data_IF_988396520518
#
_entry.id   IF_988396520518
#
_cell.length_a   1.000
_cell.length_b   1.000
_cell.length_c   1.000
_cell.angle_alpha   90.00
_cell.angle_beta   90.00
_cell.angle_gamma   90.00
#
_symmetry.space_group_name_H-M   'P 1'
#
loop_
_entity.id
_entity.type
_entity.pdbx_description
1 polymer ?
#
# COMPACT_ATOMS: atom_id res chain seq x y z
N UNK A 1 38.55 26.49 26.01
CA UNK A 1 38.40 25.88 24.93
C UNK A 1 37.07 25.24 24.74
N UNK A 2 36.68 25.76 23.51
CA UNK A 2 35.31 25.40 23.46
C UNK A 2 34.94 24.70 22.14
N UNK A 3 34.66 23.20 22.45
CA UNK A 3 34.77 21.96 21.50
C UNK A 3 33.02 22.73 20.61
N UNK A 4 33.62 22.63 19.28
CA UNK A 4 32.32 22.72 18.31
C UNK A 4 32.27 21.30 17.89
N UNK A 5 30.80 21.40 18.12
CA UNK A 5 30.84 19.56 17.80
C UNK A 5 30.03 19.93 16.41
N UNK A 6 31.32 19.65 15.28
CA UNK A 6 31.04 19.42 14.02
C UNK A 6 30.31 18.35 13.80
N UNK A 7 29.05 18.43 13.73
CA UNK A 7 28.02 17.52 13.02
C UNK A 7 27.75 17.23 11.98
N UNK A 8 28.53 16.13 11.10
CA UNK A 8 29.31 15.97 9.91
C UNK A 8 27.89 15.79 8.93
N UNK A 9 27.45 16.13 8.11
CA UNK A 9 26.59 16.29 7.17
C UNK A 9 26.40 15.75 6.01
N UNK A 10 27.35 14.14 6.22
CA UNK A 10 28.24 13.18 4.98
C UNK A 10 27.32 12.09 5.60
N UNK A 11 26.83 12.03 6.57
CA UNK A 11 25.96 10.37 7.03
C UNK A 11 24.86 10.42 6.53
N UNK A 12 23.84 11.87 6.14
CA UNK A 12 22.36 11.66 5.92
C UNK A 12 21.92 10.84 4.58
N UNK A 13 23.52 11.61 3.71
CA UNK A 13 23.31 11.29 2.33
C UNK A 13 23.84 9.60 1.58
N UNK A 14 24.24 8.69 2.74
CA UNK A 14 24.42 7.23 2.17
C UNK A 14 23.79 6.47 1.93
N UNK A 15 22.60 6.84 2.24
CA UNK A 15 21.28 5.85 1.77
C UNK A 15 19.90 6.70 0.86
N UNK A 16 20.41 7.85 -0.11
CA UNK A 16 19.79 8.14 -0.69
C UNK A 16 18.97 7.02 -1.94
N UNK A 17 17.82 6.91 -2.35
CA UNK A 17 17.45 6.26 -3.27
C UNK A 17 16.48 7.72 -3.88
N UNK A 18 16.84 7.19 -5.19
CA UNK A 18 16.34 8.01 -6.60
C UNK A 18 16.08 7.00 -7.53
N UNK A 19 14.59 6.37 -7.63
CA UNK A 19 13.88 5.89 -9.11
C UNK A 19 12.67 6.30 -9.65
N UNK A 20 12.43 5.78 -10.77
CA UNK A 20 11.02 6.61 -11.22
C UNK A 20 10.03 5.91 -11.71
N UNK A 21 9.00 5.96 -11.38
CA UNK A 21 7.81 5.97 -11.08
C UNK A 21 6.42 6.25 -12.05
N UNK A 22 6.66 5.84 -13.03
CA UNK A 22 5.94 6.14 -14.58
C UNK A 22 6.42 7.30 -15.18
N UNK A 23 6.45 8.62 -14.71
CA UNK A 23 6.63 9.81 -15.12
C UNK A 23 7.47 10.51 -14.08
N UNK A 24 6.86 10.54 -13.04
CA UNK A 24 7.51 11.09 -11.72
C UNK A 24 9.00 10.27 -11.00
N UNK A 25 10.22 11.31 -11.26
CA UNK A 25 10.94 10.70 -10.19
C UNK A 25 11.15 11.04 -8.62
N UNK A 26 10.94 9.59 -7.65
CA UNK A 26 10.56 9.38 -6.42
C UNK A 26 12.54 9.57 -5.74
N UNK A 27 12.30 10.94 -5.09
CA UNK A 27 13.67 10.83 -3.88
C UNK A 27 13.35 10.08 -3.22
N UNK A 28 14.20 9.36 -2.04
CA UNK A 28 13.78 8.55 -0.77
C UNK A 28 15.41 8.71 -0.07
N UNK A 29 15.15 9.32 1.03
CA UNK A 29 16.24 8.88 2.04
C UNK A 29 15.58 8.86 3.45
N UNK A 30 16.63 7.96 4.48
CA UNK A 30 15.72 8.26 6.04
C UNK A 30 14.97 8.99 6.66
N UNK A 31 15.64 10.14 6.51
CA UNK A 31 15.25 11.68 6.94
C UNK A 31 13.94 12.00 6.35
N UNK A 32 13.79 11.83 5.13
CA UNK A 32 12.40 11.95 4.32
C UNK A 32 11.43 11.20 4.80
N UNK A 33 11.34 9.92 4.90
CA UNK A 33 10.84 9.07 5.27
C UNK A 33 10.26 8.96 7.01
N UNK A 34 10.94 9.22 7.58
CA UNK A 34 11.16 9.58 9.10
C UNK A 34 9.94 11.10 9.12
N UNK A 35 10.08 11.55 8.07
CA UNK A 35 9.83 13.13 8.47
C UNK A 35 8.58 12.96 7.99
N UNK A 36 7.99 12.24 7.15
CA UNK A 36 6.87 12.78 6.41
C UNK A 36 6.26 11.77 5.35
N UNK A 37 6.55 9.84 5.61
CA UNK A 37 6.09 8.99 5.62
C UNK A 37 5.65 8.08 6.27
N UNK A 38 6.09 8.15 7.48
CA UNK A 38 5.38 7.36 8.71
C UNK A 38 4.23 7.88 9.05
N UNK A 39 2.98 6.34 8.61
CA UNK A 39 1.72 6.84 9.54
C UNK A 39 1.58 6.32 10.83
N UNK A 40 0.67 6.93 11.81
CA UNK A 40 0.80 5.82 13.36
C UNK A 40 1.28 6.42 14.53
N UNK A 41 2.14 7.64 14.22
CA UNK A 41 3.00 8.89 15.28
C UNK A 41 3.76 7.50 15.80
N UNK A 42 3.84 5.94 15.77
CA UNK A 42 5.38 5.53 16.20
C UNK A 42 6.45 5.69 16.05
N UNK A 43 7.83 5.20 16.89
CA UNK A 43 9.23 5.56 15.99
C UNK A 43 9.70 4.41 15.34
N UNK A 44 9.74 4.61 13.81
CA UNK A 44 10.38 3.60 13.13
C UNK A 44 11.78 3.94 13.18
N UNK A 45 12.17 2.26 13.31
CA UNK A 45 13.68 2.07 13.15
C UNK A 45 14.30 2.19 11.76
N UNK A 46 15.69 2.49 11.84
CA UNK A 46 16.10 2.64 10.81
C UNK A 46 16.00 0.88 9.90
N UNK A 47 16.70 0.05 10.01
CA UNK A 47 15.99 -1.05 9.47
C UNK A 47 14.56 -1.46 8.73
N UNK A 48 13.28 -0.43 9.39
CA UNK A 48 12.23 -0.60 8.68
C UNK A 48 11.99 0.51 7.71
N UNK A 49 12.35 1.57 8.20
CA UNK A 49 12.96 2.92 6.93
C UNK A 49 13.88 2.32 5.77
N UNK A 50 14.77 1.57 6.30
CA UNK A 50 15.35 0.80 4.63
C UNK A 50 14.41 -0.07 4.13
N UNK A 51 14.17 -0.74 4.65
CA UNK A 51 13.21 -2.05 4.33
C UNK A 51 12.06 -1.29 3.26
N UNK A 52 11.03 -0.29 3.92
CA UNK A 52 10.24 0.41 3.29
C UNK A 52 10.48 1.27 2.09
N UNK A 53 11.90 1.84 1.99
CA UNK A 53 12.40 2.30 0.83
C UNK A 53 12.91 1.67 -0.29
N UNK A 54 13.57 0.29 0.11
CA UNK A 54 13.51 -0.77 -0.81
C UNK A 54 12.08 -1.33 -1.56
N UNK A 55 10.85 -1.71 -0.57
CA UNK A 55 9.94 -2.08 -1.14
C UNK A 55 9.18 -1.00 -2.17
N UNK A 56 9.64 0.30 -2.01
CA UNK A 56 9.08 1.38 -2.46
C UNK A 56 9.64 1.75 -4.06
N UNK A 57 11.11 1.13 -3.98
CA UNK A 57 12.08 1.10 -4.86
C UNK A 57 12.07 -0.04 -6.03
N UNK A 58 11.92 -1.05 -5.01
CA UNK A 58 11.97 -2.43 -6.20
C UNK A 58 10.32 -3.06 -6.98
N UNK A 59 9.36 -2.19 -6.17
CA UNK A 59 8.01 -2.26 -6.86
C UNK A 59 7.39 -1.33 -7.28
N UNK A 60 8.86 0.33 -7.67
CA UNK A 60 8.01 1.32 -8.01
C UNK A 60 6.84 2.06 -7.72
N UNK A 61 6.56 1.98 -6.35
CA UNK A 61 5.71 2.54 -5.68
C UNK A 61 6.03 3.71 -5.39
N UNK A 62 5.07 4.76 -5.51
CA UNK A 62 5.36 6.46 -5.23
C UNK A 62 4.81 6.78 -3.30
N UNK A 63 5.29 6.76 -2.61
CA UNK A 63 5.01 7.01 -1.25
C UNK A 63 4.06 8.16 -0.91
N UNK A 64 4.65 9.76 -1.52
CA UNK A 64 3.67 10.84 -1.83
C UNK A 64 2.59 11.02 -2.22
N UNK A 65 2.45 10.04 -3.41
CA UNK A 65 0.95 9.71 -3.47
C UNK A 65 0.37 8.61 -3.28
N UNK A 66 0.55 8.38 -2.12
CA UNK A 66 0.05 7.32 -1.30
C UNK A 66 -0.25 5.97 -2.14
N UNK A 67 0.40 5.63 -2.59
CA UNK A 67 0.87 4.15 -3.18
C UNK A 67 1.36 3.42 -2.12
N UNK A 68 2.11 3.52 -1.16
CA UNK A 68 2.75 2.77 -0.13
C UNK A 68 2.44 3.49 1.47
N UNK A 69 2.51 2.78 2.31
CA UNK A 69 2.25 3.43 3.62
C UNK A 69 3.22 2.39 4.30
N UNK A 70 3.90 3.71 5.10
CA UNK A 70 4.78 2.95 6.12
C UNK A 70 3.90 2.68 7.55
N UNK A 71 3.61 2.41 8.58
CA UNK A 71 2.54 2.09 9.10
C UNK A 71 3.08 1.64 10.84
N UNK A 72 3.34 2.25 11.57
CA UNK A 72 3.95 2.16 12.70
C UNK A 72 3.19 2.77 14.10
N UNK A 73 2.80 1.87 14.77
CA UNK A 73 1.97 2.40 15.96
C UNK A 73 2.77 1.96 17.56
N UNK A 74 3.13 2.72 18.42
CA UNK A 74 3.63 1.87 19.69
C UNK A 74 4.87 1.53 19.37
N UNK A 75 5.13 0.35 20.03
CA UNK A 75 6.17 -0.36 19.91
C UNK A 75 5.95 -1.67 18.69
N UNK A 76 4.64 -1.78 18.52
CA UNK A 76 5.04 -3.00 17.48
C UNK A 76 5.96 -2.68 16.38
N UNK A 77 6.02 -4.11 15.42
CA UNK A 77 6.60 -4.02 14.41
C UNK A 77 6.26 -2.73 13.61
N UNK A 78 6.79 -2.22 12.51
CA UNK A 78 5.99 -1.33 11.59
C UNK A 78 5.14 -2.05 10.44
N UNK A 79 4.66 -2.22 9.94
CA UNK A 79 3.65 -2.88 8.76
C UNK A 79 3.62 -1.85 7.29
N UNK A 80 4.04 -2.16 6.42
CA UNK A 80 4.14 -1.46 5.00
C UNK A 80 3.19 -2.60 4.03
N UNK A 81 2.07 -1.58 3.65
CA UNK A 81 0.88 -1.79 2.84
C UNK A 81 1.04 -0.90 1.84
N UNK A 82 0.80 -1.47 0.87
CA UNK A 82 0.71 -1.23 -0.54
C UNK A 82 -1.12 -0.58 -0.62
N UNK A 83 -1.25 0.67 -1.50
CA UNK A 83 -2.60 1.15 -1.86
C UNK A 83 -3.26 -0.28 -2.46
N UNK A 84 -4.65 -0.40 -2.83
CA UNK A 84 -5.80 -0.91 -3.24
C UNK A 84 -5.30 -0.66 -5.01
N UNK A 85 -5.29 1.19 -4.99
CA UNK A 85 -5.43 1.20 -6.28
C UNK A 85 -4.16 0.93 -6.78
N UNK A 86 -3.24 0.97 -6.37
CA UNK A 86 -1.78 0.49 -7.30
C UNK A 86 -1.39 -0.75 -7.43
N UNK A 87 -2.18 -1.82 -6.70
CA UNK A 87 -2.69 -3.18 -7.05
C UNK A 87 -3.09 -3.69 -8.53
N UNK A 88 -4.18 -2.88 -8.47
CA UNK A 88 -5.49 -2.75 -9.58
C UNK A 88 -4.45 -2.12 -10.85
N UNK A 89 -4.09 -1.10 -10.85
CA UNK A 89 -3.62 -0.28 -11.65
C UNK A 89 -2.50 -1.06 -12.48
N UNK A 90 -1.55 -1.73 -11.78
CA UNK A 90 -0.60 -2.76 -12.21
C UNK A 90 -1.06 -3.93 -13.02
N UNK A 91 -1.90 -4.33 -12.42
CA UNK A 91 -2.60 -5.49 -12.71
C UNK A 91 -3.28 -5.20 -14.58
N UNK A 92 -4.24 -4.11 -14.49
CA UNK A 92 -4.56 -3.32 -15.36
C UNK A 92 -3.78 -3.16 -16.79
N UNK A 93 -2.35 -2.63 -16.15
CA UNK A 93 -1.43 -2.44 -17.14
C UNK A 93 -0.77 -3.80 -18.00
N UNK A 94 -0.73 -4.85 -17.52
CA UNK A 94 -0.44 -6.31 -18.10
C UNK A 94 -0.64 -6.77 -19.00
N UNK A 95 -0.20 -6.67 -19.71
CA UNK A 95 -0.65 -7.43 -21.31
C UNK A 95 -1.39 -9.10 -21.74
N UNK A 96 -1.37 -9.72 -20.58
CA UNK A 96 -2.18 -10.68 -20.38
C UNK A 96 -3.40 -10.50 -19.48
N UNK A 97 -3.57 -9.29 -18.70
CA UNK A 97 -4.80 -8.97 -18.30
C UNK A 97 -6.33 -9.07 -18.68
N UNK A 98 -7.32 -10.00 -18.25
CA UNK A 98 -8.19 -10.20 -19.02
C UNK A 98 -9.62 -9.44 -18.54
N UNK A 99 -9.41 -9.17 -17.04
CA UNK A 99 -10.48 -8.50 -16.02
C UNK A 99 -10.52 -9.48 -15.16
N UNK A 100 -11.55 -9.18 -14.24
CA UNK A 100 -11.93 -9.73 -13.27
C UNK A 100 -12.93 -10.08 -12.88
N UNK A 101 -13.96 -10.91 -11.83
CA UNK A 101 -14.93 -11.27 -11.44
C UNK A 101 -15.08 -11.36 -9.77
N UNK A 102 -16.17 -10.53 -8.98
CA UNK A 102 -15.88 -10.33 -7.86
C UNK A 102 -17.36 -10.83 -7.57
N UNK A 103 -17.10 -11.16 -6.51
CA UNK A 103 -18.96 -11.73 -5.49
C UNK A 103 -18.16 -11.99 -4.21
N UNK A 104 -19.84 -12.20 -3.26
CA UNK A 104 -19.79 -12.61 -2.01
C UNK A 104 -20.42 -13.75 -1.66
N UNK A 105 -20.19 -13.97 -0.68
CA UNK A 105 -20.93 -15.19 0.02
C UNK A 105 -21.73 -14.79 0.78
N UNK A 106 -22.96 -15.19 1.30
CA UNK A 106 -23.94 -14.77 2.29
C UNK A 106 -24.73 -16.05 2.56
N UNK A 107 -25.05 -15.83 4.04
CA UNK A 107 -25.84 -17.08 4.40
C UNK A 107 -27.43 -16.60 4.36
N UNK A 108 -28.47 -17.10 3.78
CA UNK A 108 -29.83 -16.67 4.08
C UNK A 108 -30.04 -16.89 5.61
N UNK A 109 -30.97 -16.26 6.27
CA UNK A 109 -31.42 -16.46 7.87
C UNK A 109 -32.00 -17.57 8.36
N UNK A 110 -32.95 -17.06 7.03
CA UNK A 110 -33.92 -18.10 7.39
C UNK A 110 -33.73 -19.66 6.99
N UNK A 111 -33.14 -19.61 6.17
CA UNK A 111 -33.14 -21.33 5.38
C UNK A 111 -31.65 -21.56 5.64
N UNK A 112 -30.41 -20.81 6.18
CA UNK A 112 -29.37 -21.31 6.52
C UNK A 112 -28.32 -22.19 5.35
N UNK A 113 -29.40 -21.34 4.25
CA UNK A 113 -28.29 -21.66 2.57
C UNK A 113 -27.36 -20.48 2.36
N UNK A 114 -26.32 -20.97 2.00
CA UNK A 114 -25.02 -20.59 1.32
C UNK A 114 -24.99 -20.62 0.49
N UNK A 115 -25.09 -18.87 0.02
CA UNK A 115 -25.27 -18.55 -1.38
C UNK A 115 -23.97 -18.01 -1.90
N UNK A 116 -23.29 -18.94 -2.87
CA UNK A 116 -22.17 -17.83 -3.83
C UNK A 116 -23.06 -17.03 -4.88
N UNK A 117 -22.78 -15.48 -5.02
CA UNK A 117 -23.57 -14.53 -5.82
C UNK A 117 -22.25 -13.86 -6.53
N UNK A 118 -22.41 -13.49 -7.74
CA UNK A 118 -21.90 -12.13 -8.73
C UNK A 118 -22.47 -11.38 -8.16
N UNK A 119 -21.15 -10.37 -8.03
CA UNK A 119 -21.86 -8.98 -7.24
C UNK A 119 -21.70 -8.95 -6.27
N UNK A 120 -21.86 -7.92 -5.39
CA UNK A 120 -21.28 -7.42 -3.68
C UNK A 120 -22.70 -6.58 -3.05
N UNK A 121 -23.92 -6.81 -3.54
CA UNK A 121 -25.17 -6.21 -2.95
C UNK A 121 -25.46 -7.59 -1.72
N UNK A 122 -25.80 -7.00 -0.73
CA UNK A 122 -26.03 -7.84 0.28
C UNK A 122 -27.21 -6.89 1.54
N UNK A 123 -27.76 -7.75 1.53
CA UNK A 123 -29.16 -7.35 2.03
C UNK A 123 -29.02 -7.93 3.84
N UNK A 124 -28.86 -7.10 4.73
CA UNK A 124 -28.26 -7.02 6.15
C UNK A 124 -29.20 -7.92 6.56
N UNK A 125 -30.71 -7.61 6.64
CA UNK A 125 -31.74 -7.61 7.48
C UNK A 125 -32.21 -9.42 7.12
N UNK A 126 -31.62 -10.52 5.69
CA UNK A 126 -32.12 -11.13 5.57
C UNK A 126 -31.09 -12.33 5.79
N UNK A 127 -29.66 -11.37 5.21
CA UNK A 127 -28.74 -12.30 4.66
C UNK A 127 -27.69 -12.08 6.01
N UNK A 128 -26.65 -13.04 6.14
CA UNK A 128 -25.15 -12.81 7.02
C UNK A 128 -24.50 -12.91 6.07
N UNK A 129 -23.42 -11.99 5.74
CA UNK A 129 -21.99 -11.45 5.13
C UNK A 129 -21.40 -12.84 5.69
N UNK A 130 -20.65 -13.42 4.66
CA UNK A 130 -19.62 -15.13 5.42
C UNK A 130 -18.56 -14.76 4.73
N UNK A 131 -18.09 -14.04 3.35
CA UNK A 131 -16.76 -14.20 2.62
C UNK A 131 -17.37 -13.15 1.36
N UNK A 132 -15.96 -13.07 0.52
CA UNK A 132 -15.96 -12.95 -0.73
C UNK A 132 -15.11 -13.66 -1.28
N UNK A 133 -15.03 -13.60 -3.12
CA UNK A 133 -14.09 -14.50 -3.60
C UNK A 133 -14.19 -13.13 -4.75
N UNK A 134 -13.05 -13.60 -5.86
CA UNK A 134 -12.27 -12.55 -6.62
C UNK A 134 -11.89 -14.16 -7.73
N UNK A 135 -12.17 -13.89 -9.36
CA UNK A 135 -11.74 -14.68 -10.47
C UNK A 135 -11.42 -13.59 -11.42
N UNK A 136 -9.79 -13.82 -11.30
CA UNK A 136 -8.86 -13.19 -12.38
C UNK A 136 -8.37 -13.75 -13.25
N UNK A 137 -8.90 -13.31 -14.40
CA UNK A 137 -8.71 -13.52 -15.93
C UNK A 137 -7.43 -13.12 -16.85
N UNK A 138 -6.68 -14.49 -17.51
CA UNK A 138 -5.42 -13.88 -17.93
C UNK A 138 -5.62 -14.38 -19.64
N UNK A 139 -5.01 -13.74 -20.18
CA UNK A 139 -5.07 -14.39 -22.44
C UNK A 139 -4.22 -15.45 -22.09
N UNK A 140 -3.22 -15.46 -21.19
CA UNK A 140 -2.28 -16.49 -21.90
C UNK A 140 -2.64 -17.95 -20.95
N UNK A 141 -3.76 -17.88 -20.20
CA UNK A 141 -3.86 -19.31 -19.47
C UNK A 141 -5.44 -19.70 -19.80
N UNK A 142 -5.75 -20.88 -19.80
CA UNK A 142 -6.78 -21.73 -19.95
C UNK A 142 -7.72 -21.94 -18.61
N UNK A 143 -6.90 -21.62 -17.43
CA UNK A 143 -7.99 -21.72 -16.01
C UNK A 143 -7.66 -20.64 -15.45
N UNK A 144 -8.67 -19.76 -15.31
CA UNK A 144 -8.38 -18.11 -14.22
C UNK A 144 -8.09 -18.88 -13.29
N UNK A 145 -7.27 -18.07 -11.98
CA UNK A 145 -7.65 -17.54 -10.75
C UNK A 145 -8.25 -17.01 -9.71
N UNK A 146 -8.85 -18.55 -8.97
CA UNK A 146 -9.49 -17.85 -8.39
C UNK A 146 -9.41 -17.89 -6.59
N UNK A 147 -9.97 -16.96 -5.81
CA UNK A 147 -9.40 -17.01 -4.09
C UNK A 147 -11.11 -16.65 -3.70
N UNK A 148 -11.17 -17.29 -2.63
CA UNK A 148 -12.31 -17.24 -1.72
C UNK A 148 -11.56 -16.78 -0.09
N UNK A 149 -12.08 -15.68 0.53
CA UNK A 149 -11.77 -15.30 1.77
C UNK A 149 -12.76 -15.53 2.92
N UNK A 150 -12.83 -15.57 3.65
CA UNK A 150 -13.69 -16.15 5.27
C UNK A 150 -13.87 -14.64 5.98
N UNK A 151 -14.80 -13.85 6.13
CA UNK A 151 -15.00 -12.45 6.55
C UNK A 151 -14.27 -12.73 7.94
N UNK A 152 -14.00 -13.90 8.77
CA UNK A 152 -13.67 -13.87 10.20
C UNK A 152 -12.30 -13.62 10.46
N UNK A 153 -11.47 -14.26 9.33
CA UNK A 153 -9.81 -14.04 9.21
C UNK A 153 -9.59 -13.00 9.10
N UNK A 154 -10.18 -11.96 8.61
CA UNK A 154 -9.58 -10.27 8.23
C UNK A 154 -9.98 -9.23 8.93
N UNK A 155 -11.22 -10.04 9.45
CA UNK A 155 -12.57 -8.76 10.25
C UNK A 155 -11.26 -8.05 11.14
N UNK A 156 -11.03 -7.23 11.12
CA UNK A 156 -10.28 -6.06 11.66
C UNK A 156 -10.65 -5.81 13.13
N UNK A 157 -10.13 -6.26 14.16
CA UNK A 157 -10.43 -5.74 15.47
C UNK A 157 -9.59 -4.42 16.22
N UNK A 158 -10.28 -3.84 17.31
CA UNK A 158 -9.72 -3.19 18.39
C UNK A 158 -9.06 -3.53 19.20
N UNK A 159 -8.56 -3.72 20.06
CA UNK A 159 -7.78 -4.28 21.39
C UNK A 159 -8.73 -4.60 22.56
N UNK A 160 -10.19 -4.09 22.47
CA UNK A 160 -11.21 -4.50 23.46
C UNK A 160 -11.63 -5.75 22.42
N UNK A 161 -11.29 -6.36 21.47
CA UNK A 161 -11.96 -7.46 20.99
C UNK A 161 -13.06 -6.71 19.93
N UNK A 162 -13.77 -5.69 19.63
CA UNK A 162 -14.82 -5.04 19.13
C UNK A 162 -14.35 -4.86 17.60
N UNK A 163 -15.48 -4.97 16.73
CA UNK A 163 -15.03 -4.62 15.21
C UNK A 163 -15.13 -3.08 14.93
N UNK A 164 -13.41 -2.96 14.22
CA UNK A 164 -13.40 -1.52 13.65
C UNK A 164 -14.07 -0.81 13.21
N UNK A 165 -14.05 0.41 12.62
CA UNK A 165 -15.00 1.09 12.22
C UNK A 165 -15.07 0.84 10.51
N UNK A 166 -14.08 0.25 10.20
CA UNK A 166 -13.92 0.11 9.08
C UNK A 166 -14.87 -0.93 8.06
N UNK A 167 -14.64 -2.38 9.14
CA UNK A 167 -15.28 -3.19 9.02
C UNK A 167 -16.75 -3.28 9.27
N UNK A 168 -17.33 -2.39 10.29
CA UNK A 168 -18.35 -2.31 10.96
C UNK A 168 -19.42 -1.91 10.05
N UNK A 169 -18.98 -0.42 9.33
CA UNK A 169 -19.80 0.52 8.23
C UNK A 169 -19.49 0.23 7.43
N UNK A 170 -18.37 -0.82 6.31
CA UNK A 170 -18.52 -1.53 5.11
C UNK A 170 -17.87 -2.45 4.94
N UNK A 171 -18.36 -3.28 5.59
CA UNK A 171 -17.85 -5.08 5.92
C UNK A 171 -17.34 -5.83 4.12
N UNK A 172 -18.82 -5.19 3.38
CA UNK A 172 -18.55 -5.84 1.85
C UNK A 172 -16.99 -5.38 1.21
N UNK A 173 -16.92 -3.90 1.35
CA UNK A 173 -15.95 -3.27 0.52
C UNK A 173 -14.55 -3.62 0.89
N UNK A 174 -14.38 -3.98 2.62
CA UNK A 174 -13.42 -4.42 3.02
C UNK A 174 -12.86 -5.88 2.62
N UNK A 175 -13.80 -6.89 2.65
CA UNK A 175 -13.54 -8.25 2.55
C UNK A 175 -13.38 -8.49 0.96
N UNK A 176 -14.19 -7.73 0.29
CA UNK A 176 -13.79 -7.98 -1.31
C UNK A 176 -12.76 -7.43 -1.47
N UNK A 177 -11.94 -6.17 -0.76
CA UNK A 177 -10.72 -5.66 -1.25
C UNK A 177 -9.51 -6.89 -1.12
N UNK A 178 -9.74 -7.91 0.30
CA UNK A 178 -9.09 -8.85 0.66
C UNK A 178 -9.16 -9.89 -0.73
N UNK A 179 -9.99 -9.84 -1.11
CA UNK A 179 -10.42 -11.41 -2.13
C UNK A 179 -9.46 -10.76 -3.30
N UNK A 180 -9.77 -9.27 -4.10
CA UNK A 180 -9.13 -9.20 -4.78
C UNK A 180 -7.79 -8.81 -4.89
N UNK A 181 -6.89 -8.00 -3.75
CA UNK A 181 -5.31 -7.94 -3.58
C UNK A 181 -4.84 -9.76 -3.78
N UNK A 182 -5.82 -10.91 -3.15
CA UNK A 182 -5.36 -11.71 -3.10
C UNK A 182 -5.20 -12.72 -4.50
N UNK A 183 -6.44 -12.49 -5.49
CA UNK A 183 -6.64 -13.17 -6.64
C UNK A 183 -5.46 -12.37 -7.36
N UNK A 184 -5.29 -11.06 -7.69
CA UNK A 184 -4.90 -10.13 -8.37
C UNK A 184 -3.19 -10.90 -8.30
N UNK A 185 -2.89 -11.04 -6.55
CA UNK A 185 -1.19 -10.99 -6.32
C UNK A 185 -0.65 -12.88 -7.22
N UNK A 186 -2.01 -13.34 -6.91
CA UNK A 186 -1.54 -15.23 -7.51
C UNK A 186 -2.02 -15.37 -9.01
N UNK A 187 -2.81 -14.06 -9.74
CA UNK A 187 -2.73 -14.00 -11.03
C UNK A 187 -0.97 -13.72 -11.66
N UNK A 188 -0.49 -12.45 -10.68
CA UNK A 188 0.36 -11.47 -11.39
C UNK A 188 1.50 -11.27 -10.33
N UNK A 189 2.03 -12.82 -9.96
CA UNK A 189 2.66 -13.46 -9.04
C UNK A 189 4.30 -12.09 -8.84
N UNK A 190 4.86 -12.37 -10.37
CA UNK A 190 6.11 -11.24 -10.45
C UNK A 190 5.95 -9.91 -10.11
N UNK A 191 4.64 -9.28 -10.81
CA UNK A 191 4.56 -7.90 -10.28
C UNK A 191 3.83 -7.39 -9.59
N UNK A 192 3.32 -8.30 -8.88
CA UNK A 192 2.64 -7.92 -7.78
C UNK A 192 2.59 -8.83 -6.50
N UNK A 193 4.10 -9.67 -5.89
CA UNK A 193 4.51 -10.01 -4.75
C UNK A 193 4.89 -9.15 -4.19
N UNK A 194 5.02 -9.45 -2.68
CA UNK A 194 4.81 -8.38 -1.32
C UNK A 194 4.06 -6.94 -1.39
N UNK A 195 3.49 -7.24 -2.52
CA UNK A 195 2.25 -6.07 -1.83
C UNK A 195 1.10 -6.41 -1.79
N UNK A 196 1.44 -6.13 -0.14
CA UNK A 196 -0.10 -6.30 1.06
C UNK A 196 -0.78 -5.51 0.80
N UNK A 197 -1.95 -5.35 0.88
CA UNK A 197 -3.08 -4.61 1.47
C UNK A 197 -3.00 -4.79 2.97
N UNK A 198 -3.66 -3.42 3.42
CA UNK A 198 -3.30 -3.02 5.17
C UNK A 198 -4.53 -4.13 5.85
N UNK A 199 -5.66 -4.35 4.74
CA UNK A 199 -6.74 -5.51 5.20
C UNK A 199 -6.38 -6.89 6.04
N UNK A 200 -4.86 -7.37 5.05
CA UNK A 200 -4.70 -8.59 4.94
C UNK A 200 -3.49 -8.87 6.21
N UNK A 201 -2.67 -7.82 6.59
CA UNK A 201 -1.90 -7.74 7.50
C UNK A 201 -2.25 -6.86 9.03
N UNK A 202 -3.36 -7.50 9.51
CA UNK A 202 -4.19 -7.11 10.78
C UNK A 202 -3.50 -6.05 11.75
N UNK A 203 -3.78 -5.06 10.90
CA UNK A 203 -3.05 -3.66 11.36
C UNK A 203 -4.65 -3.05 11.80
N UNK A 204 -4.56 -2.67 13.13
CA UNK A 204 -5.34 -2.16 13.67
C UNK A 204 -6.08 -0.16 13.55
N UNK A 205 -5.85 0.49 12.70
CA UNK A 205 -6.26 1.72 12.43
C UNK A 205 -6.59 2.56 13.22
N UNK A 206 -7.72 2.19 13.91
CA UNK A 206 -9.01 3.01 14.48
C UNK A 206 -8.56 3.47 15.38
N UNK A 207 -7.41 3.64 16.37
CA UNK A 207 -6.98 4.34 17.98
C UNK A 207 -6.46 5.24 17.90
N UNK A 208 -6.30 6.24 16.76
CA UNK A 208 -6.16 7.45 16.88
C UNK A 208 -6.75 8.72 15.68
N UNK A 209 -7.01 9.84 16.64
CA UNK A 209 -7.61 10.92 15.96
C UNK A 209 -6.87 11.09 14.79
N UNK A 210 -8.23 11.93 13.49
CA UNK A 210 -7.33 12.07 12.02
C UNK A 210 -5.80 13.35 12.39
N UNK A 211 -4.78 13.27 12.32
CA UNK A 211 -3.72 13.89 12.18
C UNK A 211 -3.64 14.62 10.55
N UNK A 212 -3.88 16.18 10.72
CA UNK A 212 -4.57 16.80 9.77
C UNK A 212 -3.59 16.68 8.46
N UNK A 213 -3.95 16.59 7.46
CA UNK A 213 -3.25 16.50 5.62
C UNK A 213 -2.50 17.65 5.88
N UNK A 214 -1.56 17.96 5.94
CA UNK A 214 -0.28 19.10 5.76
C UNK A 214 -0.20 18.86 4.14
N UNK A 215 -0.86 19.91 3.71
CA UNK A 215 -0.85 19.94 2.00
C UNK A 215 0.34 21.04 1.30
N UNK A 216 0.90 21.35 2.40
CA UNK A 216 1.61 23.09 1.75
C UNK A 216 3.25 23.18 1.38
N UNK A 217 3.41 21.46 1.54
CA UNK A 217 5.18 22.08 1.05
C UNK A 217 5.58 20.70 0.21
N UNK A 218 4.92 20.78 -0.92
CA UNK A 218 5.72 20.28 -2.65
C UNK A 218 6.47 20.63 -3.08
N UNK A 219 6.03 22.25 -3.20
CA UNK A 219 6.79 23.14 -4.14
C UNK A 219 7.99 23.44 -4.15
N UNK A 220 8.75 23.06 -2.84
CA UNK A 220 10.32 23.35 -3.16
C UNK A 220 11.02 22.25 -3.20
N UNK A 221 10.67 20.83 -3.68
CA UNK A 221 11.35 20.20 -4.33
C UNK A 221 11.98 20.02 -5.63
N UNK A 222 11.34 20.50 -6.25
CA UNK A 222 11.34 20.66 -7.75
C UNK A 222 12.51 22.05 -8.76
N UNK A 223 13.12 23.05 -7.64
CA UNK A 223 13.57 24.04 -8.06
C UNK A 223 15.49 24.17 -8.34
N UNK A 224 15.64 23.08 -7.38
CA UNK A 224 17.24 22.45 -6.92
C UNK A 224 17.86 21.78 -8.26
N UNK A 225 17.18 21.23 -9.12
CA UNK A 225 17.37 20.65 -10.33
C UNK A 225 17.91 21.32 -11.23
N UNK A 226 18.00 22.88 -11.38
CA UNK A 226 18.45 23.62 -12.82
C UNK A 226 19.56 24.22 -12.44
N UNK A 227 20.24 24.18 -11.57
CA UNK A 227 21.04 25.01 -11.30
C UNK A 227 22.49 24.09 -10.72
N UNK A 228 22.78 23.20 -12.27
CA UNK A 228 24.27 22.94 -12.21
C UNK A 228 24.40 21.96 -13.77
N UNK A 229 24.27 22.95 -14.61
CA UNK A 229 24.28 22.09 -16.26
C UNK A 229 24.89 23.67 -17.02
N UNK A 230 25.87 24.19 -17.05
CA UNK A 230 26.29 25.59 -17.78
C UNK A 230 28.32 25.85 -17.11
N UNK A 231 28.82 24.99 -18.05
CA UNK A 231 30.13 25.54 -18.18
C UNK A 231 30.87 24.22 -18.65
N UNK A 232 30.95 23.78 -19.86
CA UNK A 232 32.01 23.59 -20.52
C UNK A 232 32.10 23.66 -21.96
N UNK A 233 33.14 25.19 -22.55
CA UNK A 233 32.59 25.23 -23.50
C UNK A 233 33.80 24.57 -24.30
N UNK A 234 33.67 24.31 -25.45
CA UNK A 234 34.43 23.73 -26.68
C UNK A 234 36.12 23.72 -27.03
N UNK A 235 36.65 24.93 -26.38
CA UNK A 235 38.06 25.08 -26.67
C UNK A 235 39.17 24.43 -25.86
N UNK A 236 39.37 23.48 -24.91
CA UNK A 236 40.14 22.79 -24.30
C UNK A 236 40.43 21.67 -25.46
N UNK A 237 40.07 21.50 -26.00
CA UNK A 237 40.97 20.14 -26.94
C UNK A 237 42.16 21.28 -28.20
N UNK A 238 43.11 21.29 -28.17
CA UNK A 238 44.47 21.90 -28.96
C UNK A 238 45.43 21.95 -27.92
#
# INVERSE_FOLDING_TARGET
>A
MRVENNINSNEKDKQTMIFKVGNDQVKLNPGIVRKYLVNGQGAVTDQEIVYFMHLCKSRQLNPFIKEAYLIKYGHEPATMVVARDALEKRAIKNVQYNGKKVGIYVMNKETNELIKRDGTIYIKETEKLIGAWCTVYRKDWENPVSVEVNLDEYIGRKKDGTVNANWTNKPVTMVTKVAKAQALREAFIEELEGMYEQEEVNVNLNDISEAEIITDDIEDIQDNTNEKSNDLTADDIF
#
